data_IF_306745016924
#
_entry.id   IF_306745016924
#
_cell.length_a   1.000
_cell.length_b   1.000
_cell.length_c   1.000
_cell.angle_alpha   90.00
_cell.angle_beta   90.00
_cell.angle_gamma   90.00
#
_symmetry.space_group_name_H-M   'P 1'
#
loop_
_entity.id
_entity.type
_entity.pdbx_description
1 polymer ?
#
# COMPACT_ATOMS: atom_id res chain seq x y z
N UNK A 1 -4.99 -13.10 31.22
CA UNK A 1 -5.42 -12.52 30.21
C UNK A 1 -7.17 -13.24 30.17
N UNK A 2 -7.82 -12.95 30.76
CA UNK A 2 -9.12 -13.22 30.62
C UNK A 2 -9.56 -13.12 29.47
N UNK A 3 -10.29 -14.51 28.66
CA UNK A 3 -10.93 -14.32 27.60
C UNK A 3 -11.98 -15.28 27.56
N UNK A 4 -12.79 -15.61 26.63
CA UNK A 4 -14.15 -16.33 26.29
C UNK A 4 -14.89 -15.97 26.98
N UNK A 5 -15.64 -14.75 27.60
CA UNK A 5 -16.76 -13.75 28.15
C UNK A 5 -17.33 -13.13 27.15
N UNK A 6 -19.09 -13.69 27.53
CA UNK A 6 -19.49 -12.64 26.69
C UNK A 6 -20.50 -12.34 27.29
N UNK A 7 -21.35 -11.27 27.14
CA UNK A 7 -21.95 -10.33 28.06
C UNK A 7 -23.36 -9.96 26.70
N UNK A 8 -25.02 -10.46 27.71
CA UNK A 8 -25.68 -10.50 27.22
C UNK A 8 -26.74 -8.97 27.14
N UNK A 9 -26.45 -7.95 27.98
CA UNK A 9 -26.49 -6.46 27.82
C UNK A 9 -25.59 -6.10 28.43
N UNK A 10 -25.89 -4.21 27.72
CA UNK A 10 -24.66 -3.08 28.64
C UNK A 10 -24.52 -3.10 29.82
N UNK A 11 -25.80 -3.10 30.80
CA UNK A 11 -25.58 -3.57 32.25
C UNK A 11 -24.55 -4.55 32.58
N UNK A 12 -24.79 -5.46 32.07
CA UNK A 12 -23.67 -6.42 32.35
C UNK A 12 -22.52 -6.65 32.39
N UNK A 13 -21.71 -5.92 31.07
CA UNK A 13 -20.95 -5.43 30.97
C UNK A 13 -19.80 -4.18 31.58
N UNK A 14 -20.67 -3.18 31.56
CA UNK A 14 -20.54 -1.94 32.85
C UNK A 14 -20.67 -2.18 33.96
N UNK A 15 -21.48 -3.04 34.18
CA UNK A 15 -21.00 -4.08 36.24
C UNK A 15 -19.24 -4.75 36.08
N UNK A 16 -19.11 -5.28 35.10
CA UNK A 16 -18.36 -5.92 34.89
C UNK A 16 -16.65 -5.36 35.16
N UNK A 17 -16.91 -4.38 33.91
CA UNK A 17 -15.92 -3.03 33.51
C UNK A 17 -15.73 -2.39 35.34
N UNK A 18 -16.74 -1.93 35.95
CA UNK A 18 -16.66 -0.92 37.26
C UNK A 18 -16.08 -1.92 38.46
N UNK A 19 -16.34 -3.28 38.05
CA UNK A 19 -15.61 -4.24 39.61
C UNK A 19 -14.73 -4.77 39.16
N UNK A 20 -14.03 -4.91 38.00
CA UNK A 20 -12.71 -5.50 37.60
C UNK A 20 -11.58 -4.45 37.47
N UNK A 21 -12.11 -3.87 36.99
CA UNK A 21 -11.13 -2.45 36.16
C UNK A 21 -9.89 -2.77 35.80
N UNK A 22 -10.62 -3.54 34.42
CA UNK A 22 -9.60 -4.06 33.83
C UNK A 22 -8.26 -2.81 33.42
N UNK A 23 -7.08 -3.34 33.51
CA UNK A 23 -6.39 -2.33 32.93
C UNK A 23 -5.98 -2.28 31.00
N UNK A 24 -6.90 -3.24 30.56
CA UNK A 24 -6.91 -3.15 28.87
C UNK A 24 -8.42 -3.87 28.57
N UNK A 25 -9.06 -3.49 27.53
CA UNK A 25 -10.60 -4.40 27.24
C UNK A 25 -10.57 -4.53 25.54
N UNK A 26 -10.35 -5.76 25.35
CA UNK A 26 -10.57 -5.74 23.72
C UNK A 26 -12.07 -7.04 23.63
N UNK A 27 -12.51 -6.78 22.14
CA UNK A 27 -13.53 -7.62 21.80
C UNK A 27 -13.23 -8.30 20.93
N UNK A 28 -13.91 -9.29 20.25
CA UNK A 28 -13.57 -10.06 19.19
C UNK A 28 -13.86 -9.56 18.06
N UNK A 29 -13.09 -9.09 16.77
CA UNK A 29 -13.64 -8.78 15.43
C UNK A 29 -14.52 -9.67 14.82
N UNK A 30 -14.50 -11.09 15.37
CA UNK A 30 -15.34 -11.90 14.85
C UNK A 30 -16.79 -12.08 15.62
N UNK A 31 -17.49 -12.25 14.73
CA UNK A 31 -18.65 -12.75 15.42
C UNK A 31 -19.13 -14.16 15.65
N UNK A 32 -19.80 -14.83 16.55
CA UNK A 32 -19.74 -16.00 16.51
C UNK A 32 -21.03 -16.62 17.30
N UNK A 33 -21.82 -17.22 17.25
CA UNK A 33 -23.27 -18.17 17.74
C UNK A 33 -23.12 -18.48 19.43
N UNK A 34 -21.30 -18.73 19.77
CA UNK A 34 -21.55 -19.67 21.35
C UNK A 34 -20.02 -18.53 21.62
N UNK A 35 -19.90 -16.88 21.67
CA UNK A 35 -18.50 -16.60 21.81
C UNK A 35 -18.29 -16.61 23.09
N UNK A 36 -18.76 -17.52 24.21
CA UNK A 36 -18.02 -17.40 25.41
C UNK A 36 -17.37 -19.21 25.65
N UNK A 37 -17.89 -20.06 24.52
CA UNK A 37 -17.22 -21.13 24.79
C UNK A 37 -15.52 -21.39 24.25
N UNK A 38 -15.42 -22.17 25.32
CA UNK A 38 -13.67 -22.38 25.54
C UNK A 38 -12.79 -22.77 24.21
N UNK A 39 -13.70 -23.51 23.58
CA UNK A 39 -13.04 -24.01 22.40
C UNK A 39 -13.51 -23.33 21.33
N UNK A 40 -12.70 -22.97 20.20
CA UNK A 40 -13.05 -21.73 19.07
C UNK A 40 -13.77 -22.55 17.89
N UNK A 41 -13.96 -24.19 17.93
CA UNK A 41 -14.55 -25.16 16.44
C UNK A 41 -15.90 -25.21 17.07
N UNK A 42 -16.21 -24.10 18.46
CA UNK A 42 -17.66 -25.08 19.23
C UNK A 42 -18.28 -23.31 19.30
N UNK A 43 -17.57 -22.75 18.88
CA UNK A 43 -17.47 -21.18 18.82
C UNK A 43 -18.80 -20.60 17.83
N UNK A 44 -18.92 -21.07 16.76
CA UNK A 44 -19.49 -21.39 15.47
C UNK A 44 -19.37 -19.75 14.99
N UNK A 45 -18.41 -19.74 14.18
CA UNK A 45 -17.62 -18.48 13.91
C UNK A 45 -18.56 -18.11 12.32
N UNK A 46 -19.58 -16.92 12.46
CA UNK A 46 -20.59 -16.68 11.59
C UNK A 46 -19.68 -15.29 10.47
N UNK A 47 -18.66 -15.04 10.82
CA UNK A 47 -17.92 -13.62 10.00
C UNK A 47 -17.28 -13.23 11.38
N UNK A 48 -16.16 -12.05 10.23
CA UNK A 48 -15.76 -11.07 11.03
C UNK A 48 -15.69 -9.60 10.19
N UNK A 49 -15.29 -8.82 10.71
CA UNK A 49 -15.08 -7.43 10.48
C UNK A 49 -13.42 -7.43 9.94
N UNK A 50 -13.33 -6.69 8.58
CA UNK A 50 -12.42 -6.34 8.27
C UNK A 50 -11.45 -5.43 8.62
N UNK A 51 -9.83 -6.15 9.41
CA UNK A 51 -9.30 -5.04 10.01
C UNK A 51 -8.26 -4.88 9.87
N UNK A 52 -7.65 -3.32 9.89
CA UNK A 52 -6.28 -2.76 9.35
C UNK A 52 -5.31 -2.35 10.71
N UNK A 53 -4.48 -2.83 10.85
CA UNK A 53 -3.40 -2.01 11.96
C UNK A 53 -2.06 -1.71 11.82
N UNK A 54 -2.50 -0.17 11.87
CA UNK A 54 -1.31 0.52 11.44
C UNK A 54 -0.69 1.11 12.49
N UNK A 55 0.90 0.72 12.70
CA UNK A 55 1.95 0.92 14.32
C UNK A 55 2.83 1.59 13.15
N UNK A 56 3.35 3.01 13.70
CA UNK A 56 4.66 3.18 13.62
C UNK A 56 6.12 2.49 13.63
N UNK A 57 6.46 1.21 14.04
CA UNK A 57 7.15 0.16 14.52
C UNK A 57 7.32 -0.64 13.34
N UNK A 58 5.74 -0.26 12.45
CA UNK A 58 5.72 -1.78 11.11
C UNK A 58 6.35 -0.79 9.97
N UNK A 59 6.35 0.85 10.20
CA UNK A 59 6.34 1.67 8.92
C UNK A 59 7.88 1.99 8.81
N UNK A 60 8.05 2.00 7.53
CA UNK A 60 9.31 2.03 6.87
C UNK A 60 9.81 2.92 7.29
N UNK A 61 11.36 3.13 7.62
CA UNK A 61 11.92 4.33 8.09
C UNK A 61 11.62 5.40 9.59
N UNK A 62 10.68 4.65 9.84
CA UNK A 62 9.82 5.22 11.64
C UNK A 62 11.03 4.88 12.68
N UNK A 63 12.25 4.25 12.58
CA UNK A 63 12.75 3.79 13.86
C UNK A 63 13.96 4.99 14.09
N UNK A 64 13.89 5.91 12.92
CA UNK A 64 14.98 6.69 13.08
C UNK A 64 13.89 8.30 13.26
N UNK A 65 13.05 8.30 13.47
CA UNK A 65 12.03 9.14 13.88
C UNK A 65 12.06 9.29 15.12
N UNK A 66 11.76 11.31 15.53
CA UNK A 66 11.19 11.46 16.65
C UNK A 66 9.75 10.90 16.77
N UNK A 67 9.46 10.70 17.84
CA UNK A 67 7.72 10.30 18.25
C UNK A 67 6.75 11.41 17.26
N UNK A 68 6.89 12.37 17.48
CA UNK A 68 6.04 13.59 16.47
C UNK A 68 6.09 12.89 15.02
N UNK A 69 7.25 13.16 14.59
CA UNK A 69 7.22 12.38 12.89
C UNK A 69 6.58 11.38 12.57
N UNK A 70 6.75 10.13 14.21
CA UNK A 70 6.36 8.76 13.64
C UNK A 70 4.19 9.22 13.20
N UNK A 71 3.83 9.60 14.49
CA UNK A 71 2.37 10.25 14.46
C UNK A 71 2.22 10.37 13.31
N UNK A 72 2.90 11.89 12.64
CA UNK A 72 2.90 12.02 11.26
C UNK A 72 2.86 11.65 10.09
N UNK A 73 4.12 10.57 10.29
CA UNK A 73 4.13 9.51 9.18
C UNK A 73 2.83 8.58 9.08
N UNK A 74 2.67 7.56 10.55
CA UNK A 74 1.20 6.71 10.36
C UNK A 74 0.31 7.04 9.75
N UNK A 75 -0.07 8.71 10.50
CA UNK A 75 -1.23 9.50 9.64
C UNK A 75 -1.35 9.54 8.10
N UNK A 76 0.08 9.79 7.48
CA UNK A 76 -0.18 9.65 6.08
C UNK A 76 -0.08 7.99 5.60
N UNK A 77 -0.18 7.21 6.20
CA UNK A 77 0.17 6.14 6.04
C UNK A 77 -1.63 5.64 5.70
N UNK A 78 -1.97 5.87 6.93
CA UNK A 78 -3.68 5.80 7.07
C UNK A 78 -4.39 6.41 5.99
N UNK A 79 -4.01 7.46 5.74
CA UNK A 79 -4.92 8.18 4.72
C UNK A 79 -4.38 7.88 3.77
N UNK A 80 -3.30 7.21 3.49
CA UNK A 80 -3.12 5.94 1.90
C UNK A 80 -3.91 4.86 1.90
N UNK A 81 -3.52 3.82 3.13
CA UNK A 81 -4.82 3.17 2.95
C UNK A 81 -6.51 3.31 3.10
N UNK A 82 -7.08 4.02 3.37
CA UNK A 82 -8.38 5.13 3.34
C UNK A 82 -8.63 4.89 2.14
N UNK A 83 -8.00 6.20 1.36
CA UNK A 83 -7.89 6.59 0.28
C UNK A 83 -7.66 5.83 -0.95
N UNK A 84 -6.36 4.98 -1.40
CA UNK A 84 -6.18 4.84 -2.43
C UNK A 84 -6.64 3.31 -2.85
N UNK A 85 -6.78 2.87 -1.12
CA UNK A 85 -7.08 0.87 -1.06
C UNK A 85 -8.33 1.03 -0.81
N UNK A 86 -8.88 1.20 0.01
CA UNK A 86 -9.89 1.46 0.78
C UNK A 86 -10.76 1.52 -0.57
N UNK A 87 -11.08 3.10 -0.66
CA UNK A 87 -12.39 3.89 -1.02
C UNK A 87 -11.68 3.51 -2.49
N UNK A 88 -10.58 3.71 -2.61
CA UNK A 88 -9.78 3.40 -3.71
C UNK A 88 -10.15 2.16 -4.57
N UNK A 89 -9.98 1.44 -4.71
CA UNK A 89 -9.56 0.11 -5.50
C UNK A 89 -10.42 -0.64 -4.76
N UNK A 90 -10.61 -0.62 -3.77
CA UNK A 90 -11.49 -1.94 -3.23
C UNK A 90 -13.39 -1.48 -2.99
N UNK A 91 -13.46 -0.33 -2.90
CA UNK A 91 -14.45 0.76 -3.02
C UNK A 91 -15.63 0.16 -2.18
N UNK A 92 -14.79 0.05 -0.66
CA UNK A 92 -15.67 0.15 0.61
C UNK A 92 -16.13 1.45 0.73
N UNK A 93 -17.42 1.34 1.35
CA UNK A 93 -18.16 2.80 1.81
C UNK A 93 -17.42 3.23 3.02
N UNK A 94 -16.90 4.68 2.85
CA UNK A 94 -16.53 5.60 3.96
C UNK A 94 -17.25 5.33 5.37
N UNK A 95 -18.74 4.66 5.00
CA UNK A 95 -19.29 4.87 6.56
C UNK A 95 -19.64 3.36 7.17
N UNK A 96 -19.06 2.48 6.22
CA UNK A 96 -18.72 1.38 6.79
C UNK A 96 -17.40 0.96 7.38
N UNK A 97 -16.91 2.26 7.48
CA UNK A 97 -15.41 2.24 8.03
C UNK A 97 -15.29 2.96 9.24
N UNK A 98 -15.02 2.29 10.30
CA UNK A 98 -14.61 3.16 12.02
C UNK A 98 -13.15 3.12 11.89
N UNK A 99 -12.88 4.51 12.46
CA UNK A 99 -11.24 4.65 12.73
C UNK A 99 -10.81 4.92 14.25
N UNK A 100 -10.12 4.11 14.88
CA UNK A 100 -10.03 4.62 16.42
C UNK A 100 -8.33 5.03 16.39
N UNK A 101 -8.16 5.35 17.24
CA UNK A 101 -6.84 5.84 17.64
C UNK A 101 -6.08 4.46 18.41
N UNK A 102 -4.85 3.67 18.16
CA UNK A 102 -4.62 3.18 19.03
C UNK A 102 -4.36 3.26 20.76
N UNK A 103 -4.23 4.46 21.00
CA UNK A 103 -3.82 4.75 22.24
C UNK A 103 -2.07 5.49 22.50
N UNK A 104 -1.67 5.19 21.08
CA UNK A 104 -0.02 4.90 21.35
C UNK A 104 1.04 5.85 19.90
N UNK A 105 1.44 4.85 19.22
CA UNK A 105 1.65 5.39 17.73
C UNK A 105 1.10 5.13 16.69
N UNK A 106 -0.39 4.66 16.30
CA UNK A 106 -1.39 3.72 16.03
C UNK A 106 -2.36 4.02 15.44
N UNK A 107 -3.59 3.34 14.66
CA UNK A 107 -4.68 3.51 14.16
C UNK A 107 -5.17 1.73 14.15
N UNK A 108 -6.05 1.87 14.64
CA UNK A 108 -7.30 0.52 13.87
C UNK A 108 -8.03 1.06 13.28
N UNK A 109 -8.56 0.96 11.90
CA UNK A 109 -9.53 0.36 10.79
C UNK A 109 -10.36 -0.63 10.97
N UNK A 110 -11.52 -0.36 11.24
CA UNK A 110 -12.58 -1.41 11.00
C UNK A 110 -13.71 -0.97 9.72
N UNK A 111 -13.35 -2.34 8.94
CA UNK A 111 -14.56 -2.29 7.75
C UNK A 111 -15.38 -3.16 8.16
N UNK A 112 -16.83 -2.82 7.98
CA UNK A 112 -18.12 -3.84 8.25
C UNK A 112 -19.00 -3.71 7.33
N UNK A 113 -18.25 -4.10 6.04
CA UNK A 113 -19.08 -4.39 5.23
C UNK A 113 -19.98 -6.01 5.21
N UNK A 114 -20.87 -6.10 4.49
CA UNK A 114 -21.23 -7.54 4.53
C UNK A 114 -20.79 -8.30 3.70
N UNK A 115 -20.68 -7.94 2.40
CA UNK A 115 -19.87 -8.87 1.99
C UNK A 115 -18.53 -9.35 2.09
N UNK A 116 -17.85 -8.74 2.92
CA UNK A 116 -16.31 -8.87 3.18
C UNK A 116 -16.37 -9.68 4.95
N UNK A 117 -17.12 -9.56 5.25
CA UNK A 117 -17.90 -11.05 6.48
C UNK A 117 -17.30 -11.85 6.46
N UNK A 118 -17.45 -12.59 5.30
CA UNK A 118 -17.31 -14.02 5.10
C UNK A 118 -15.57 -14.49 4.59
N UNK A 119 -15.00 -13.08 4.27
CA UNK A 119 -13.26 -13.53 3.79
C UNK A 119 -12.75 -14.32 4.62
N UNK A 120 -11.79 -15.36 4.78
CA UNK A 120 -11.16 -16.27 4.99
C UNK A 120 -9.99 -15.71 5.22
N UNK A 121 -9.00 -16.57 6.04
CA UNK A 121 -7.07 -15.82 6.05
C UNK A 121 -6.81 -15.85 4.93
N UNK A 122 -6.89 -16.62 4.26
CA UNK A 122 -6.31 -16.48 2.56
C UNK A 122 -6.76 -15.42 1.54
N UNK A 123 -7.93 -15.00 2.27
CA UNK A 123 -8.41 -14.32 0.87
C UNK A 123 -7.93 -12.62 1.20
N UNK A 124 -8.11 -12.88 3.05
CA UNK A 124 -7.97 -11.19 3.70
C UNK A 124 -6.22 -11.26 3.40
N UNK A 125 -5.33 -12.15 3.13
CA UNK A 125 -3.62 -12.55 2.43
C UNK A 125 -3.42 -11.82 1.19
N UNK A 126 -4.66 -12.14 0.18
CA UNK A 126 -4.30 -11.40 -1.02
C UNK A 126 -4.80 -10.02 -0.75
N UNK A 127 -5.48 -9.54 -0.32
CA UNK A 127 -6.18 -8.37 -0.13
C UNK A 127 -4.30 -7.52 0.89
N UNK A 128 -3.77 -8.17 1.67
CA UNK A 128 -2.74 -7.34 2.35
C UNK A 128 -1.91 -7.36 1.27
N UNK A 129 -1.50 -8.16 0.54
CA UNK A 129 -0.66 -8.45 -0.59
C UNK A 129 -1.05 -7.20 -1.46
N UNK A 130 -1.90 -6.93 -1.91
CA UNK A 130 -2.22 -5.94 -2.69
C UNK A 130 -1.98 -4.90 -2.29
N UNK A 131 -2.22 -4.61 -1.00
CA UNK A 131 -1.90 -3.15 -0.27
C UNK A 131 -0.04 -2.86 0.04
N UNK A 132 0.49 -4.52 0.15
CA UNK A 132 1.94 -3.63 0.21
C UNK A 132 2.19 -4.44 -1.32
N UNK A 133 1.96 -4.80 -1.99
CA UNK A 133 2.27 -4.60 -3.40
C UNK A 133 3.47 -5.82 -3.52
N UNK A 134 3.05 -6.66 -2.46
CA UNK A 134 4.16 -8.47 -2.76
C UNK A 134 3.54 -8.70 -4.00
N UNK A 135 4.60 -9.38 -4.71
CA UNK A 135 4.46 -10.05 -6.32
C UNK A 135 3.96 -8.95 -7.56
N UNK A 136 3.83 -7.84 -7.44
CA UNK A 136 3.78 -6.25 -8.14
C UNK A 136 5.15 -6.66 -9.18
N UNK A 137 5.64 -6.71 -9.87
CA UNK A 137 6.57 -6.31 -10.75
C UNK A 137 6.20 -4.67 -11.24
N UNK A 138 6.30 -3.86 -11.06
CA UNK A 138 6.56 -2.20 -11.61
C UNK A 138 6.80 -1.85 -12.34
N UNK A 139 7.52 -2.97 -13.27
CA UNK A 139 8.13 -2.69 -14.48
C UNK A 139 7.23 -3.42 -15.37
N UNK A 140 6.08 -4.57 -15.21
CA UNK A 140 5.24 -5.18 -15.50
C UNK A 140 4.43 -4.65 -16.07
N UNK A 141 3.86 -3.62 -14.77
CA UNK A 141 2.52 -3.28 -14.83
C UNK A 141 2.94 -1.63 -16.01
N UNK A 142 3.71 -0.66 -15.68
CA UNK A 142 4.20 0.11 -16.76
C UNK A 142 4.35 -0.42 -18.26
N UNK A 143 5.03 -1.62 -18.81
CA UNK A 143 5.12 -2.10 -19.33
C UNK A 143 5.08 -3.37 -19.58
N UNK A 144 3.47 -3.65 -20.18
CA UNK A 144 2.79 -4.94 -19.57
C UNK A 144 3.57 -5.73 -21.07
N UNK A 145 3.94 -6.91 -20.53
CA UNK A 145 4.94 -8.11 -22.09
C UNK A 145 4.17 -8.80 -22.48
N UNK A 146 2.53 -8.75 -21.99
CA UNK A 146 1.25 -9.11 -23.20
C UNK A 146 0.17 -7.82 -23.13
N UNK A 147 -0.48 -8.15 -24.33
CA UNK A 147 -1.69 -7.79 -24.58
C UNK A 147 -2.82 -8.00 -23.61
N UNK A 148 -3.57 -7.35 -23.32
CA UNK A 148 -4.69 -7.67 -22.45
C UNK A 148 -5.64 -9.10 -23.40
N UNK A 149 -6.52 -10.12 -22.80
CA UNK A 149 -6.37 -11.20 -23.24
C UNK A 149 -7.51 -10.91 -24.43
N UNK A 150 -8.28 -9.73 -24.77
CA UNK A 150 -9.00 -9.39 -26.02
C UNK A 150 -8.68 -8.71 -26.87
N UNK A 151 -7.41 -8.63 -27.24
CA UNK A 151 -6.89 -8.08 -28.39
C UNK A 151 -6.22 -9.79 -29.13
N UNK A 152 -6.67 -8.99 -30.52
CA UNK A 152 -6.69 -10.43 -31.37
C UNK A 152 -5.20 -10.20 -31.82
N UNK A 153 -4.66 -11.27 -32.74
CA UNK A 153 -3.43 -11.59 -33.08
C UNK A 153 -2.60 -10.57 -33.57
N UNK A 154 -1.41 -10.30 -33.32
CA UNK A 154 -0.50 -9.34 -34.13
C UNK A 154 0.34 -10.04 -35.01
N UNK A 155 0.94 -9.09 -36.23
CA UNK A 155 1.92 -9.77 -36.88
C UNK A 155 3.30 -9.28 -36.71
N UNK A 156 4.33 -10.15 -36.72
CA UNK A 156 5.91 -9.89 -36.19
C UNK A 156 5.96 -8.27 -36.78
N UNK A 157 6.13 -7.20 -35.97
CA UNK A 157 6.58 -6.07 -36.02
C UNK A 157 7.44 -5.32 -34.63
N UNK A 158 8.27 -4.82 -34.67
CA UNK A 158 9.11 -3.82 -33.67
C UNK A 158 8.47 -3.51 -32.52
N UNK A 159 8.32 -3.80 -31.30
CA UNK A 159 7.67 -3.20 -30.53
C UNK A 159 8.11 -1.97 -29.82
N UNK A 160 7.11 -0.88 -30.31
CA UNK A 160 7.29 0.38 -30.32
C UNK A 160 6.46 0.41 -28.69
N UNK A 161 7.95 0.30 -27.60
CA UNK A 161 6.69 0.88 -26.32
C UNK A 161 5.75 1.03 -25.97
N UNK A 162 4.55 0.87 -25.43
CA UNK A 162 3.69 1.59 -25.35
C UNK A 162 3.81 2.23 -24.45
N UNK A 163 2.92 3.49 -24.25
CA UNK A 163 3.03 4.63 -23.28
C UNK A 163 2.69 3.92 -21.90
N UNK A 164 3.66 4.18 -20.86
CA UNK A 164 2.96 3.58 -19.56
C UNK A 164 1.54 3.62 -19.18
N UNK A 165 0.66 3.24 -18.66
CA UNK A 165 -0.69 3.86 -17.87
C UNK A 165 -0.79 4.67 -17.81
N UNK A 166 -2.58 4.96 -18.20
CA UNK A 166 -2.80 6.50 -17.54
C UNK A 166 -2.60 6.98 -16.33
N UNK A 167 -1.93 7.80 -15.21
CA UNK A 167 -1.53 8.38 -14.28
C UNK A 167 -3.55 8.29 -13.68
N UNK A 168 -4.54 8.43 -14.07
CA UNK A 168 -5.69 8.34 -13.63
C UNK A 168 -5.88 6.65 -13.88
N UNK A 169 -5.26 5.76 -14.03
CA UNK A 169 -5.90 4.58 -14.75
C UNK A 169 -5.91 3.85 -13.18
N UNK A 170 -7.03 2.69 -12.56
CA UNK A 170 -7.00 2.25 -11.67
C UNK A 170 -5.69 1.67 -10.91
N UNK A 171 -5.62 1.33 -9.84
CA UNK A 171 -5.19 0.45 -8.37
C UNK A 171 -3.22 0.42 -9.09
N UNK A 172 -2.91 -0.44 -9.57
CA UNK A 172 -1.19 -0.17 -9.37
C UNK A 172 -0.70 0.45 -10.27
N UNK A 173 -1.47 0.21 -11.83
CA UNK A 173 -1.20 0.70 -13.38
C UNK A 173 -1.36 2.47 -13.04
N UNK A 174 -2.16 2.88 -12.49
CA UNK A 174 -2.09 4.59 -12.40
C UNK A 174 -1.27 4.97 -11.33
N UNK A 175 -1.29 4.17 -9.77
CA UNK A 175 -0.12 4.43 -9.05
C UNK A 175 1.31 4.36 -9.04
N UNK A 176 1.52 3.03 -9.63
CA UNK A 176 3.02 3.49 -10.60
C UNK A 176 3.16 4.58 -11.26
N UNK A 177 2.64 4.67 -12.09
CA UNK A 177 3.15 6.04 -13.20
C UNK A 177 2.61 7.40 -12.26
N UNK A 178 1.98 7.40 -11.25
CA UNK A 178 1.72 8.87 -10.83
C UNK A 178 3.16 8.82 -9.68
N UNK A 179 2.86 7.56 -9.34
CA UNK A 179 5.09 7.80 -8.89
C UNK A 179 6.09 8.24 -9.33
N UNK A 180 6.48 7.57 -10.37
CA UNK A 180 7.20 7.39 -11.54
C UNK A 180 7.01 9.39 -11.73
N UNK A 181 6.46 9.93 -12.48
CA UNK A 181 5.92 10.96 -12.31
C UNK A 181 6.63 12.06 -11.11
N UNK A 182 6.19 11.66 -10.06
CA UNK A 182 6.70 12.69 -8.75
C UNK A 182 8.23 12.17 -8.49
N UNK A 183 8.36 11.19 -9.04
CA UNK A 183 10.30 11.24 -9.07
C UNK A 183 10.74 12.25 -10.07
N UNK A 184 10.08 11.95 -10.85
CA UNK A 184 10.84 13.29 -12.14
C UNK A 184 10.34 14.80 -11.94
N UNK A 185 8.90 14.82 -11.10
CA UNK A 185 9.18 16.52 -10.65
C UNK A 185 10.15 16.55 -9.63
N UNK A 186 10.82 15.32 -8.51
CA UNK A 186 11.27 16.27 -7.40
C UNK A 186 13.12 16.25 -8.57
N UNK A 187 13.12 15.43 -9.14
CA UNK A 187 14.42 15.96 -10.13
C UNK A 187 14.19 16.99 -10.93
N UNK A 188 13.43 17.28 -11.19
CA UNK A 188 13.53 18.77 -12.02
C UNK A 188 13.73 19.93 -10.71
N UNK A 189 13.12 19.76 -9.78
CA UNK A 189 13.35 20.53 -8.68
C UNK A 189 14.93 20.73 -8.20
N UNK A 190 14.95 19.19 -7.86
CA UNK A 190 17.22 19.20 -7.55
C UNK A 190 18.03 19.31 -8.30
N UNK A 191 17.64 19.72 -9.91
CA UNK A 191 18.59 19.76 -10.30
C UNK A 191 19.77 18.97 -10.99
N UNK A 192 20.66 18.88 -12.16
CA UNK A 192 21.50 18.33 -12.72
C UNK A 192 22.51 17.74 -11.89
N UNK A 193 23.20 18.20 -10.15
CA UNK A 193 23.84 17.50 -9.51
C UNK A 193 22.94 16.55 -8.75
N UNK A 194 21.83 17.39 -8.24
CA UNK A 194 21.49 15.96 -7.17
C UNK A 194 20.98 14.79 -7.92
N UNK A 195 20.62 14.96 -8.94
CA UNK A 195 20.16 13.55 -10.27
C UNK A 195 21.14 12.78 -10.42
N UNK A 196 22.11 13.48 -10.67
CA UNK A 196 23.53 12.83 -11.02
C UNK A 196 23.67 11.75 -9.78
N UNK A 197 23.94 12.19 -8.72
CA UNK A 197 23.82 11.59 -7.11
C UNK A 197 23.17 10.28 -7.16
N UNK A 198 21.60 10.63 -7.05
CA UNK A 198 20.67 9.69 -7.18
C UNK A 198 21.59 8.95 -8.25
N UNK A 199 20.98 8.86 -9.44
CA UNK A 199 21.67 7.80 -10.86
C UNK A 199 23.18 6.92 -10.24
N UNK A 200 23.62 7.63 -10.15
CA UNK A 200 25.14 6.97 -9.40
C UNK A 200 24.86 5.86 -8.58
N UNK A 201 23.67 6.34 -7.62
CA UNK A 201 23.45 4.86 -6.34
C UNK A 201 22.30 4.34 -6.99
N UNK A 202 21.66 4.28 -8.15
CA UNK A 202 21.09 3.31 -9.13
C UNK A 202 21.95 2.58 -9.93
N UNK A 203 23.24 2.27 -9.84
CA UNK A 203 24.18 1.60 -10.08
C UNK A 203 25.23 2.33 -11.66
N UNK A 204 24.75 3.63 -12.26
CA UNK A 204 25.66 4.09 -12.92
C UNK A 204 27.08 4.92 -12.34
N UNK A 205 27.73 4.69 -13.49
CA UNK A 205 29.35 5.23 -13.92
C UNK A 205 29.15 7.06 -13.60
N UNK A 206 30.31 7.48 -12.66
CA UNK A 206 30.24 8.97 -12.44
C UNK A 206 30.06 9.81 -13.92
N UNK A 207 30.60 9.25 -14.21
CA UNK A 207 30.99 10.59 -16.17
C UNK A 207 29.65 9.93 -16.81
N UNK A 208 28.93 8.54 -16.99
CA UNK A 208 27.29 8.87 -17.56
C UNK A 208 26.13 9.19 -16.39
N UNK A 209 26.27 9.17 -15.61
CA UNK A 209 25.11 9.65 -14.47
C UNK A 209 24.70 10.87 -14.97
N UNK A 210 26.30 11.43 -14.58
CA UNK A 210 26.48 13.06 -15.12
C UNK A 210 26.02 13.73 -16.28
N UNK A 211 26.25 12.93 -17.68
CA UNK A 211 25.76 13.24 -18.65
C UNK A 211 24.06 12.64 -18.77
N UNK A 212 23.85 12.00 -17.79
CA UNK A 212 22.36 11.58 -18.12
C UNK A 212 21.64 12.60 -17.58
N UNK A 213 21.95 12.96 -16.08
CA UNK A 213 21.31 14.04 -15.56
C UNK A 213 21.67 15.24 -16.21
N UNK A 214 22.24 15.77 -17.46
CA UNK A 214 22.16 16.71 -18.00
C UNK A 214 21.13 16.65 -19.02
N UNK A 215 21.32 15.43 -20.08
CA UNK A 215 19.88 14.69 -20.33
C UNK A 215 18.81 15.14 -20.33
N UNK A 216 18.21 14.48 -18.85
CA UNK A 216 17.35 14.60 -18.28
C UNK A 216 16.64 15.98 -17.97
N UNK A 217 17.71 16.62 -17.28
CA UNK A 217 17.11 18.32 -16.75
C UNK A 217 17.12 19.21 -17.86
N UNK A 218 19.04 19.42 -18.23
CA UNK A 218 19.06 20.47 -18.82
C UNK A 218 18.57 20.52 -20.46
N UNK A 219 18.60 19.74 -20.68
CA UNK A 219 18.03 19.40 -21.95
C UNK A 219 16.29 18.86 -22.70
N UNK A 220 15.61 18.87 -21.51
CA UNK A 220 14.06 18.62 -21.38
C UNK A 220 14.11 16.86 -21.20
N UNK A 221 14.86 16.42 -20.83
CA UNK A 221 14.33 14.41 -20.87
C UNK A 221 13.46 14.59 -20.54
N UNK A 222 13.24 15.02 -19.15
CA UNK A 222 12.12 15.27 -17.93
C UNK A 222 10.98 15.30 -18.26
N UNK A 223 10.63 16.32 -19.25
CA UNK A 223 9.48 16.66 -20.19
C UNK A 223 9.40 16.10 -21.01
N UNK A 224 9.85 15.38 -21.41
CA UNK A 224 9.60 14.76 -23.04
C UNK A 224 9.36 13.65 -21.93
N UNK A 225 9.89 12.82 -21.33
CA UNK A 225 9.45 11.28 -20.65
C UNK A 225 7.91 11.70 -19.85
N UNK A 226 7.71 12.92 -19.78
CA UNK A 226 6.21 13.01 -18.54
C UNK A 226 4.95 13.11 -19.29
N UNK A 227 5.84 14.31 -21.18
CA UNK A 227 4.41 14.26 -21.66
C UNK A 227 4.31 12.62 -22.77
N UNK A 228 5.44 12.07 -22.77
CA UNK A 228 5.06 10.81 -23.78
C UNK A 228 5.07 9.53 -22.69
N UNK A 229 5.18 9.53 -21.54
CA UNK A 229 5.19 8.66 -20.95
C UNK A 229 5.65 7.33 -21.25
N UNK A 230 7.46 7.59 -21.55
CA UNK A 230 7.97 6.68 -22.08
C UNK A 230 9.77 6.91 -21.94
N UNK A 231 10.58 5.75 -20.82
CA UNK A 231 12.19 6.11 -21.22
C UNK A 231 12.58 6.39 -22.39
N UNK A 232 12.30 6.15 -23.43
CA UNK A 232 12.85 6.07 -25.06
C UNK A 232 12.20 6.84 -25.82
N UNK A 233 12.80 7.95 -25.43
CA UNK A 233 12.32 10.08 -25.63
C UNK A 233 13.64 10.05 -26.41
N UNK A 234 14.98 9.16 -26.32
CA UNK A 234 16.28 10.11 -26.41
C UNK A 234 16.60 9.21 -27.75
N UNK A 235 18.14 9.89 -27.91
CA UNK A 235 19.34 9.24 -29.01
C UNK A 235 19.30 7.56 -28.99
N UNK A 236 19.66 7.79 -27.70
CA UNK A 236 20.51 6.55 -26.87
C UNK A 236 19.38 6.24 -26.20
N UNK A 237 19.40 4.81 -26.08
CA UNK A 237 18.44 4.04 -24.87
C UNK A 237 19.01 4.13 -23.32
N UNK A 238 18.04 4.65 -22.62
CA UNK A 238 18.06 5.46 -21.45
C UNK A 238 18.63 3.87 -20.10
N UNK A 239 19.81 3.59 -19.86
CA UNK A 239 20.20 2.43 -18.85
C UNK A 239 19.11 1.93 -18.17
N UNK A 240 18.76 0.89 -18.92
CA UNK A 240 17.76 -0.33 -18.23
C UNK A 240 17.95 -0.62 -16.87
N UNK A 241 19.27 -0.54 -16.30
CA UNK A 241 18.95 -0.27 -14.74
C UNK A 241 18.94 0.60 -14.01
N UNK A 242 19.25 1.40 -14.37
CA UNK A 242 18.42 3.14 -14.01
C UNK A 242 16.72 3.16 -13.90
N UNK A 243 16.93 2.61 -14.93
CA UNK A 243 15.15 2.19 -15.32
C UNK A 243 14.40 1.56 -14.15
N UNK A 244 15.06 0.39 -14.15
CA UNK A 244 14.34 -0.86 -13.02
C UNK A 244 14.61 -0.19 -11.32
N UNK A 245 15.90 0.74 -11.35
CA UNK A 245 15.95 0.98 -9.61
C UNK A 245 14.84 2.13 -9.92
N UNK A 246 14.46 2.91 -10.83
CA UNK A 246 13.90 4.17 -10.51
C UNK A 246 12.38 3.73 -10.30
N UNK A 247 12.09 3.18 -11.12
CA UNK A 247 10.17 2.30 -11.43
C UNK A 247 10.49 1.52 -9.91
N UNK A 248 11.40 1.02 -9.15
CA UNK A 248 11.21 -0.12 -7.85
C UNK A 248 11.63 0.99 -7.18
N UNK A 249 11.95 1.80 -6.84
CA UNK A 249 11.66 2.93 -6.23
C UNK A 249 10.81 3.64 -6.00
N UNK A 250 10.21 4.22 -6.80
CA UNK A 250 9.16 5.22 -6.70
C UNK A 250 7.86 3.95 -6.72
N UNK A 251 7.61 3.21 -6.96
CA UNK A 251 6.24 1.95 -6.61
C UNK A 251 6.46 1.65 -5.23
N UNK A 252 7.82 1.87 -3.93
CA UNK A 252 8.21 1.24 -2.92
C UNK A 252 7.09 2.54 -2.37
N UNK A 253 7.82 3.79 -2.56
CA UNK A 253 6.76 5.46 -1.88
C UNK A 253 5.40 4.91 -1.96
N UNK A 254 4.89 4.54 -2.93
CA UNK A 254 3.22 4.38 -3.05
C UNK A 254 2.83 3.18 -2.76
N UNK A 255 3.31 2.16 -1.95
CA UNK A 255 2.74 0.89 -1.28
C UNK A 255 2.38 1.63 -0.19
N UNK A 256 1.23 0.51 0.32
CA UNK A 256 0.28 0.60 1.22
C UNK A 256 1.16 -0.28 2.86
N UNK A 257 0.64 0.14 4.05
CA UNK A 257 1.22 -0.35 5.17
C UNK A 257 0.34 -0.92 6.12
N UNK A 258 0.22 -2.30 6.68
CA UNK A 258 -0.59 -2.70 7.53
C UNK A 258 0.00 -3.91 8.13
N UNK A 259 -0.25 -4.60 9.52
CA UNK A 259 0.32 -5.69 10.10
C UNK A 259 -0.62 -6.41 9.80
N UNK A 260 0.09 -7.81 8.66
CA UNK A 260 -0.46 -8.65 7.81
C UNK A 260 -1.12 -10.18 8.97
N UNK A 261 -0.31 -9.78 10.29
CA UNK A 261 -0.83 -10.90 11.25
C UNK A 261 -2.15 -10.07 12.08
N UNK A 262 -2.48 -9.19 11.77
CA UNK A 262 -3.47 -8.38 12.62
C UNK A 262 -4.86 -8.66 11.78
N UNK A 263 -5.18 -8.43 10.32
CA UNK A 263 -5.90 -8.45 9.16
C UNK A 263 -6.30 -9.72 8.53
N UNK A 264 -4.83 -10.51 8.65
CA UNK A 264 -5.45 -11.67 8.30
C UNK A 264 -6.17 -13.03 9.08
N UNK A 265 -6.09 -12.71 10.31
CA UNK A 265 -6.60 -13.43 11.76
C UNK A 265 -7.88 -13.30 11.61
N UNK A 266 -8.75 -13.88 11.52
CA UNK A 266 -10.55 -14.42 11.42
C UNK A 266 -10.81 -14.45 12.82
N UNK A 267 -10.01 -14.55 13.92
CA UNK A 267 -10.23 -14.07 15.21
C UNK A 267 -9.81 -13.86 16.10
N UNK A 268 -9.57 -12.44 15.62
CA UNK A 268 -8.55 -11.28 16.55
C UNK A 268 -9.77 -10.85 17.49
N UNK A 269 -8.76 -10.04 18.59
CA UNK A 269 -9.30 -9.17 19.43
C UNK A 269 -8.70 -8.16 19.70
#
# INVERSE_FOLDING_TARGET
MRRHVAWRSADAFQRFVQQEVPRHLYYSTAYYRVPDHPKMAEKEWQGADLVFDLDADHLRGAADQTYAEQLVHVKAGLLRLLDDFLFGDFGVDPDATEISFSGGRGYHVKVRSEGLLSLNSPERRDLVDYILGTGVDPLEVIEPTDPPATAGPRRSGRRISAAWPDPEAPGWAGRTTRAILAVLDRWERAGTGSVAHELRAMGLGEAEALRWAQQLIEKGGVDRIRQSRRFDVFKKRFPPEAVRAMVAQAAIEVQGETDAPVTTDIHRL
#
